data_IF_216709566686
#
_entry.id   IF_216709566686
#
_cell.length_a   1.000
_cell.length_b   1.000
_cell.length_c   1.000
_cell.angle_alpha   90.00
_cell.angle_beta   90.00
_cell.angle_gamma   90.00
#
_symmetry.space_group_name_H-M   'P 1'
#
loop_
_entity.id
_entity.type
_entity.pdbx_description
1 polymer ?
#
# COMPACT_ATOMS: atom_id res chain seq x y z
N UNK A 1 9.69 -8.45 -3.09
CA UNK A 1 8.60 -8.51 -3.88
C UNK A 1 7.83 -9.15 -4.56
N UNK A 2 8.71 -10.34 -5.67
CA UNK A 2 8.00 -11.59 -6.12
C UNK A 2 7.04 -12.50 -5.13
N UNK A 3 7.94 -12.87 -4.32
CA UNK A 3 6.49 -13.98 -3.08
C UNK A 3 5.70 -13.08 -2.58
N UNK A 4 5.47 -11.64 -2.53
CA UNK A 4 3.98 -11.20 -2.40
C UNK A 4 2.98 -11.11 -3.19
N UNK A 5 3.92 -10.74 -4.51
CA UNK A 5 2.95 -10.48 -5.83
C UNK A 5 2.14 -11.96 -6.46
N UNK A 6 3.23 -13.66 -6.10
CA UNK A 6 2.57 -14.71 -6.33
C UNK A 6 1.24 -15.17 -5.36
N UNK A 7 1.78 -14.77 -3.89
CA UNK A 7 1.04 -14.86 -2.98
C UNK A 7 -0.47 -14.39 -3.50
N UNK A 8 -0.50 -12.77 -3.65
CA UNK A 8 -1.78 -12.03 -4.14
C UNK A 8 -2.89 -12.63 -4.99
N UNK A 9 -1.96 -12.87 -6.35
CA UNK A 9 -1.98 -13.88 -7.50
C UNK A 9 -3.09 -15.23 -6.92
N UNK A 10 -2.99 -15.73 -5.82
CA UNK A 10 -3.38 -16.81 -5.65
C UNK A 10 -5.02 -16.99 -5.05
N UNK A 11 -5.40 -15.52 -5.29
CA UNK A 11 -6.44 -14.87 -4.56
C UNK A 11 -7.52 -14.81 -5.40
N UNK A 12 -9.13 -14.97 -5.32
CA UNK A 12 -10.19 -15.00 -6.08
C UNK A 12 -9.74 -13.04 -6.03
N UNK A 13 -10.98 -12.52 -7.35
CA UNK A 13 -10.94 -11.29 -7.74
C UNK A 13 -11.82 -10.47 -6.33
N UNK A 14 -12.77 -11.25 -5.44
CA UNK A 14 -13.23 -10.62 -4.42
C UNK A 14 -12.00 -10.87 -3.11
N UNK A 15 -11.52 -11.84 -2.95
CA UNK A 15 -10.58 -11.17 -2.07
C UNK A 15 -9.09 -10.35 -2.16
N UNK A 16 -9.25 -10.18 -3.32
CA UNK A 16 -8.04 -9.18 -3.90
C UNK A 16 -8.20 -7.92 -3.96
N UNK A 17 -9.76 -7.94 -4.20
CA UNK A 17 -10.52 -5.98 -3.32
C UNK A 17 -10.37 -6.29 -1.94
N UNK A 18 -10.83 -7.06 -1.00
CA UNK A 18 -10.74 -7.06 0.74
C UNK A 18 -9.39 -6.81 0.66
N UNK A 19 -8.20 -7.56 0.50
CA UNK A 19 -6.74 -7.48 0.58
C UNK A 19 -6.22 -5.54 0.15
N UNK A 20 -6.62 -4.97 -1.31
CA UNK A 20 -6.63 -4.25 -1.23
C UNK A 20 -7.21 -2.88 -0.42
N UNK A 21 -8.38 -3.01 -0.12
CA UNK A 21 -9.54 -2.31 0.96
C UNK A 21 -8.27 -2.35 2.41
N UNK A 22 -8.06 -3.52 2.63
CA UNK A 22 -7.31 -3.58 3.68
C UNK A 22 -5.72 -2.86 3.57
N UNK A 23 -5.31 -3.14 2.85
CA UNK A 23 -3.90 -2.29 2.48
C UNK A 23 -4.29 -0.75 2.62
N UNK A 24 -5.68 -0.10 2.08
CA UNK A 24 -5.69 1.52 1.71
C UNK A 24 -5.90 1.69 3.10
N UNK A 25 -6.44 0.69 4.11
CA UNK A 25 -7.16 1.48 5.65
C UNK A 25 -5.39 1.11 6.45
N UNK A 26 -4.79 0.67 5.96
CA UNK A 26 -3.49 0.85 7.15
C UNK A 26 -2.61 1.65 6.12
N UNK A 27 -2.61 1.96 4.94
CA UNK A 27 -1.80 3.66 4.58
C UNK A 27 -2.55 4.49 5.70
N UNK A 28 -3.50 4.52 5.17
CA UNK A 28 -4.48 5.56 6.32
C UNK A 28 -4.01 6.02 7.94
N UNK A 29 -3.49 4.82 8.70
CA UNK A 29 -3.69 4.33 10.20
C UNK A 29 -1.83 4.67 9.91
N UNK A 30 -1.27 4.84 9.08
CA UNK A 30 0.40 4.83 8.62
C UNK A 30 0.26 6.26 8.59
N UNK A 31 -0.58 7.35 8.12
CA UNK A 31 -0.64 8.92 8.15
C UNK A 31 0.10 8.62 6.47
N UNK A 32 -0.35 7.90 5.53
CA UNK A 32 0.43 8.38 4.30
C UNK A 32 -0.03 9.68 4.25
N UNK A 33 0.93 10.76 3.47
CA UNK A 33 0.85 11.63 2.87
C UNK A 33 0.93 12.02 1.40
N UNK A 34 0.60 12.68 0.41
CA UNK A 34 0.76 13.26 -0.83
C UNK A 34 2.34 13.47 -1.19
N UNK A 35 3.27 13.41 -0.68
CA UNK A 35 4.60 13.40 -0.93
C UNK A 35 4.99 12.16 -0.50
N UNK A 36 4.65 10.86 -0.20
CA UNK A 36 5.20 9.53 0.09
C UNK A 36 4.74 8.88 -1.34
N UNK A 37 3.80 9.76 -2.76
CA UNK A 37 3.17 8.92 -3.17
C UNK A 37 4.80 8.99 -4.58
N UNK A 38 5.64 9.78 -4.77
CA UNK A 38 6.56 9.49 -5.96
C UNK A 38 7.86 8.16 -5.18
N UNK A 39 8.07 8.41 -4.17
CA UNK A 39 8.97 7.47 -3.69
C UNK A 39 8.35 5.92 -3.59
N UNK A 40 6.58 6.00 -3.31
CA UNK A 40 6.12 4.72 -3.22
C UNK A 40 6.14 4.15 -5.04
N UNK A 41 6.23 5.02 -5.68
CA UNK A 41 5.97 4.70 -7.01
C UNK A 41 6.91 3.98 -7.48
N UNK A 42 8.27 4.66 -7.28
CA UNK A 42 9.85 4.34 -7.75
C UNK A 42 10.51 2.94 -6.54
N UNK A 43 9.59 2.96 -5.57
CA UNK A 43 9.96 1.31 -4.60
C UNK A 43 9.21 0.15 -5.48
N UNK A 44 7.89 0.61 -5.75
CA UNK A 44 7.43 -0.43 -5.98
C UNK A 44 7.32 -1.05 -7.88
N UNK A 45 8.34 0.00 -8.33
CA UNK A 45 9.12 -0.46 -9.57
C UNK A 45 7.52 -0.33 -10.61
N UNK A 46 6.78 0.83 -10.56
CA UNK A 46 5.90 1.16 -11.63
C UNK A 46 6.18 2.09 -12.55
N UNK A 47 6.01 2.07 -13.53
CA UNK A 47 5.89 3.40 -14.42
C UNK A 47 4.89 4.29 -13.96
N UNK A 48 5.26 5.84 -14.25
CA UNK A 48 4.28 6.87 -13.93
C UNK A 48 2.98 7.31 -14.59
N UNK A 49 3.18 6.43 -16.24
CA UNK A 49 2.29 6.64 -16.95
C UNK A 49 1.06 4.96 -16.65
N UNK A 50 1.43 3.89 -15.35
CA UNK A 50 0.25 3.12 -14.26
C UNK A 50 -0.45 3.87 -14.13
N UNK A 51 -2.19 3.39 -14.48
CA UNK A 51 -3.29 4.50 -13.50
C UNK A 51 -2.89 4.28 -12.01
N UNK A 52 -2.53 3.57 -11.23
CA UNK A 52 -2.00 3.68 -9.69
C UNK A 52 -1.22 5.04 -9.52
N UNK A 53 0.20 5.14 -10.60
CA UNK A 53 0.99 6.01 -10.50
C UNK A 53 0.31 7.60 -10.33
N UNK A 54 -0.67 7.96 -11.36
CA UNK A 54 -1.18 8.85 -12.17
C UNK A 54 -1.87 8.97 -10.83
N UNK A 55 -2.38 8.14 -10.42
CA UNK A 55 -4.17 8.76 -9.49
C UNK A 55 -2.87 9.05 -7.94
N UNK A 56 -2.24 8.23 -7.42
CA UNK A 56 -1.40 8.54 -6.44
C UNK A 56 -0.92 9.69 -6.21
N UNK A 57 -0.57 10.88 -7.48
CA UNK A 57 0.30 11.74 -7.62
C UNK A 57 -0.91 12.58 -8.27
N UNK A 58 -1.74 12.76 -7.94
CA UNK A 58 -3.17 13.53 -8.19
C UNK A 58 -4.21 13.97 -7.08
N UNK A 59 -3.34 15.05 -6.54
CA UNK A 59 -4.62 15.57 -5.51
C UNK A 59 -4.05 15.03 -4.30
N UNK A 60 -5.30 14.92 -2.78
CA UNK A 60 -5.39 14.57 -1.94
C UNK A 60 -5.08 13.18 -1.51
N UNK A 61 -4.02 12.71 -1.00
CA UNK A 61 -3.87 11.31 -1.20
C UNK A 61 -4.64 10.09 -0.47
N UNK A 62 -5.92 10.79 0.57
CA UNK A 62 -7.28 9.77 0.98
C UNK A 62 -8.01 9.23 0.11
N UNK A 63 -8.56 10.17 -0.99
CA UNK A 63 -9.19 9.74 -2.02
C UNK A 63 -8.56 9.24 -2.83
N UNK A 64 -7.57 9.02 -3.37
CA UNK A 64 -7.17 8.69 -4.21
C UNK A 64 -6.32 6.89 -3.93
N UNK A 65 -5.67 6.83 -2.35
CA UNK A 65 -6.43 5.25 -2.09
C UNK A 65 -7.27 4.77 -2.05
N UNK A 66 -8.64 5.25 -2.11
CA UNK A 66 -9.62 4.95 -2.25
C UNK A 66 -9.96 4.09 -3.42
N UNK A 67 -9.95 5.31 -5.03
CA UNK A 67 -9.40 4.80 -5.99
C UNK A 67 -9.14 3.68 -6.46
N UNK A 68 -7.74 4.07 -6.13
CA UNK A 68 -6.47 2.37 -6.20
C UNK A 68 -6.82 1.65 -5.60
N UNK A 69 -7.18 0.95 -4.11
CA UNK A 69 -8.07 0.01 -3.90
C UNK A 69 -9.07 -0.64 -4.70
N UNK A 70 -10.07 0.38 -5.29
CA UNK A 70 -10.98 -0.09 -5.84
C UNK A 70 -10.98 -0.37 -7.51
N UNK A 71 -9.51 -0.74 -7.76
CA UNK A 71 -9.04 -0.54 -9.59
C UNK A 71 -9.54 -2.17 -9.73
N UNK A 72 -10.22 -2.01 -11.24
CA UNK A 72 -10.05 -3.04 -11.89
C UNK A 72 -9.90 -3.06 -13.44
N UNK A 73 -9.65 -3.92 -13.90
CA UNK A 73 -9.23 -5.56 -13.67
C UNK A 73 -7.90 -6.02 -13.28
N UNK A 74 -7.83 -7.44 -13.05
CA UNK A 74 -6.84 -8.14 -12.16
C UNK A 74 -5.69 -7.52 -12.01
N UNK A 75 -4.81 -7.14 -13.71
CA UNK A 75 -3.75 -6.43 -14.11
C UNK A 75 -3.67 -5.29 -12.94
N UNK A 76 -4.40 -3.96 -13.01
CA UNK A 76 -4.74 -2.97 -12.32
C UNK A 76 -4.63 -3.41 -11.13
N UNK A 77 -5.45 -4.65 -10.36
CA UNK A 77 -5.19 -4.64 -9.12
C UNK A 77 -3.77 -5.21 -8.58
N UNK A 78 -3.01 -5.89 -9.48
CA UNK A 78 -1.49 -5.90 -9.34
C UNK A 78 -0.74 -5.08 -8.90
N UNK A 79 -1.09 -3.57 -10.03
CA UNK A 79 -0.15 -2.88 -9.64
C UNK A 79 -0.84 -2.02 -8.43
N UNK A 80 -1.95 -2.58 -8.04
CA UNK A 80 -2.63 -0.78 -6.99
C UNK A 80 -2.10 -1.81 -6.02
N UNK A 81 -1.78 -3.25 -5.74
CA UNK A 81 -1.22 -3.90 -4.43
C UNK A 81 -0.04 -3.73 -4.45
N UNK A 82 1.25 -3.68 -5.62
CA UNK A 82 2.28 -3.18 -5.28
C UNK A 82 2.32 -1.99 -4.94
N UNK A 83 1.86 -0.88 -5.56
CA UNK A 83 2.06 0.33 -5.06
C UNK A 83 1.42 0.49 -3.51
N UNK A 84 0.16 0.12 -3.23
CA UNK A 84 -0.16 0.30 -1.85
C UNK A 84 0.45 -0.51 -0.88
N UNK A 85 1.35 -1.43 -1.12
CA UNK A 85 2.66 -2.19 0.03
C UNK A 85 3.49 -1.12 -0.08
N UNK A 86 3.70 -0.40 -0.85
CA UNK A 86 5.22 0.74 -0.89
C UNK A 86 4.82 2.05 -0.22
N UNK A 87 3.13 2.60 -0.54
CA UNK A 87 2.66 3.43 0.29
C UNK A 87 2.99 3.34 1.30
N UNK A 88 2.25 1.71 2.48
CA UNK A 88 2.25 1.58 3.50
C UNK A 88 3.53 1.53 3.95
N UNK A 89 4.80 1.03 3.12
CA UNK A 89 6.08 0.71 3.88
C UNK A 89 6.74 2.48 4.13
N UNK A 90 6.04 3.07 2.71
CA UNK A 90 7.13 4.83 3.09
C UNK A 90 6.67 5.56 4.68
N UNK A 91 4.96 5.44 4.57
CA UNK A 91 3.94 6.10 5.50
C UNK A 91 4.47 5.67 6.94
N UNK A 92 4.69 3.97 6.96
CA UNK A 92 4.97 3.35 7.97
C UNK A 92 6.49 3.72 8.79
N UNK A 93 7.23 3.91 7.98
CA UNK A 93 8.57 4.28 8.35
C UNK A 93 8.68 5.43 8.88
N UNK A 94 8.11 6.64 8.17
CA UNK A 94 7.82 7.90 8.70
C UNK A 94 7.40 8.01 10.17
N UNK A 95 5.73 7.05 10.43
CA UNK A 95 5.10 7.04 11.33
C UNK A 95 6.31 6.27 12.47
N UNK A 96 6.99 5.38 12.33
CA UNK A 96 8.05 4.81 13.34
C UNK A 96 8.89 6.04 13.93
N UNK A 97 9.58 6.60 13.12
CA UNK A 97 10.44 7.52 13.77
C UNK A 97 9.41 8.48 14.46
N UNK A 98 8.78 9.32 13.92
CA UNK A 98 7.85 10.15 14.60
C UNK A 98 7.24 10.32 15.93
N UNK A 99 6.52 9.01 15.89
CA UNK A 99 5.27 8.83 16.87
C UNK A 99 5.01 7.06 17.75
N UNK A 100 5.85 6.60 16.95
CA UNK A 100 6.18 4.52 17.38
C UNK A 100 7.48 4.48 18.42
N UNK A 101 8.51 5.69 18.80
CA UNK A 101 9.60 5.34 19.19
C UNK A 101 9.44 5.27 20.84
N UNK A 102 8.94 5.26 21.74
CA UNK A 102 8.18 4.92 22.87
C UNK A 102 7.56 3.98 22.77
N UNK A 103 7.38 2.92 21.61
CA UNK A 103 6.23 1.99 21.78
C UNK A 103 5.05 2.38 20.93
N UNK A 104 4.25 1.12 20.75
CA UNK A 104 3.63 1.52 19.50
C UNK A 104 2.30 0.08 20.06
N UNK A 105 0.96 0.76 19.98
CA UNK A 105 -0.19 0.14 20.31
C UNK A 105 -0.81 -0.68 18.73
N UNK A 106 -0.21 -0.34 17.59
CA UNK A 106 -0.81 -0.82 16.78
C UNK A 106 -0.39 -2.67 16.75
N UNK A 107 -1.75 -3.37 16.67
CA UNK A 107 -1.86 -4.47 16.77
C UNK A 107 -0.05 -5.01 15.46
N UNK A 108 -0.81 -4.48 14.43
CA UNK A 108 -0.09 -5.09 13.14
C UNK A 108 1.77 -4.40 13.19
N UNK A 109 1.87 -3.80 14.15
CA UNK A 109 3.56 -3.09 14.34
C UNK A 109 3.42 -4.81 15.79
N UNK A 110 3.11 -5.30 16.01
CA UNK A 110 3.29 -6.48 16.63
C UNK A 110 2.93 -8.24 15.98
N UNK A 111 2.90 -7.82 15.14
CA UNK A 111 2.76 -9.18 14.13
C UNK A 111 4.31 -9.80 14.72
N UNK A 112 4.26 -11.45 15.16
CA UNK A 112 5.12 -11.56 15.16
C UNK A 112 6.00 -12.01 13.56
N UNK A 113 6.93 -11.95 13.83
CA UNK A 113 8.04 -12.23 12.66
C UNK A 113 8.15 -13.63 12.33
N UNK A 114 7.19 -13.74 10.77
CA UNK A 114 7.47 -15.22 10.57
C UNK A 114 8.68 -15.85 10.39
N UNK A 115 8.68 -17.18 10.77
CA UNK A 115 9.95 -17.91 11.01
C UNK A 115 9.89 -18.38 9.28
N UNK A 116 11.43 -18.40 8.84
CA UNK A 116 11.66 -18.28 7.37
C UNK A 116 11.96 -19.70 7.21
#
# INVERSE_FOLDING_TARGET
>A
MSKGIEWFDTHSPEEQAEILLFLRHHCVQARAVTEDGPESIRRAGLRPTHTPAVLITCGPIDQQLGKIADLTPVDERRKAFRLLVEVLAVADEGRRERFCSGGCGHWWHNLPVADG
#
